data_IF_905641235129
#
_entry.id   IF_905641235129
#
_cell.length_a   1.000
_cell.length_b   1.000
_cell.length_c   1.000
_cell.angle_alpha   90.00
_cell.angle_beta   90.00
_cell.angle_gamma   90.00
#
_symmetry.space_group_name_H-M   'P 1'
#
loop_
_entity.id
_entity.type
_entity.pdbx_description
1 polymer ?
#
# COMPACT_ATOMS: atom_id res chain seq x y z
N UNK A 1 -13.54 3.90 1.02
CA UNK A 1 -12.12 3.50 0.62
C UNK A 1 -10.96 3.73 1.61
N UNK A 2 -10.22 3.22 2.15
CA UNK A 2 -9.21 3.75 2.88
C UNK A 2 -8.23 2.30 2.40
N UNK A 3 -7.15 2.74 1.97
CA UNK A 3 -5.95 1.99 1.83
C UNK A 3 -4.57 2.73 1.85
N UNK A 4 -3.82 2.85 3.03
CA UNK A 4 -2.34 3.01 3.36
C UNK A 4 -1.92 2.09 3.55
N UNK A 5 0.12 3.09 3.48
CA UNK A 5 1.35 2.57 3.70
C UNK A 5 1.71 3.41 4.24
N UNK A 6 1.98 3.00 5.40
CA UNK A 6 2.77 3.96 6.47
C UNK A 6 3.57 2.96 6.72
N UNK A 7 5.11 3.83 7.06
CA UNK A 7 6.57 3.07 7.37
C UNK A 7 6.61 4.10 9.53
N UNK A 8 6.78 3.24 10.77
CA UNK A 8 7.15 3.56 11.48
C UNK A 8 8.23 4.55 11.85
N UNK A 9 8.25 5.78 12.42
CA UNK A 9 9.00 6.08 12.67
C UNK A 9 10.87 5.71 13.24
N UNK A 10 11.54 5.28 13.10
CA UNK A 10 12.03 4.02 13.75
C UNK A 10 13.22 3.17 12.73
N UNK A 11 14.59 3.30 13.01
CA UNK A 11 15.24 2.50 12.22
C UNK A 11 15.04 1.20 11.72
N UNK A 12 14.10 0.46 12.54
CA UNK A 12 13.85 -1.02 12.28
C UNK A 12 12.50 -1.01 12.08
N UNK A 13 11.77 0.46 11.82
CA UNK A 13 9.89 0.62 11.90
C UNK A 13 9.44 -0.04 10.83
N UNK A 14 8.35 -0.97 11.33
CA UNK A 14 7.24 -1.73 10.85
C UNK A 14 6.87 -0.92 9.49
N UNK A 15 6.17 -1.42 8.47
CA UNK A 15 5.17 -0.97 7.34
C UNK A 15 4.01 -1.56 7.83
N UNK A 16 3.09 -0.78 8.18
CA UNK A 16 1.38 -1.00 8.49
C UNK A 16 0.79 -0.67 6.65
N UNK A 17 0.06 -1.67 6.80
CA UNK A 17 -0.64 -1.47 5.47
C UNK A 17 -2.17 -1.29 5.50
N UNK A 18 -2.73 -0.13 6.32
CA UNK A 18 -3.97 -0.13 6.88
C UNK A 18 -5.07 -0.04 5.76
N UNK A 19 -6.11 -0.87 5.91
CA UNK A 19 -7.14 -0.71 5.09
C UNK A 19 -8.89 -0.98 5.77
N UNK A 20 -9.54 -0.34 5.03
CA UNK A 20 -11.18 -0.50 5.31
C UNK A 20 -11.75 -1.78 4.36
N UNK A 21 -12.91 -1.93 4.29
CA UNK A 21 -13.72 -3.47 3.69
C UNK A 21 -13.02 -2.82 2.03
N UNK A 22 -13.32 -2.04 1.44
CA UNK A 22 -12.92 -1.63 0.07
C UNK A 22 -11.62 -1.47 -0.06
N UNK A 23 -10.75 -1.30 0.53
CA UNK A 23 -9.13 -1.10 0.23
C UNK A 23 -8.74 -2.63 0.46
N UNK A 24 -9.41 -3.34 1.63
CA UNK A 24 -8.70 -4.70 1.55
C UNK A 24 -9.40 -5.31 -0.31
N UNK A 25 -10.13 -5.31 -0.73
CA UNK A 25 -10.68 -5.41 -1.54
C UNK A 25 -10.15 -5.40 -3.17
N UNK A 26 -9.59 -4.23 -2.76
CA UNK A 26 -8.74 -3.61 -3.92
C UNK A 26 -7.12 -4.35 -3.81
N UNK A 27 -6.71 -3.87 -2.54
CA UNK A 27 -5.40 -5.03 -2.92
C UNK A 27 -5.38 -6.83 -3.14
N UNK A 28 -6.55 -7.63 -2.61
CA UNK A 28 -6.82 -8.60 -3.09
C UNK A 28 -6.90 -8.81 -4.34
N UNK A 29 -7.64 -7.71 -5.38
CA UNK A 29 -7.57 -7.68 -6.52
C UNK A 29 -6.43 -7.32 -7.33
N UNK A 30 -5.69 -6.79 -6.26
CA UNK A 30 -4.15 -6.35 -7.51
C UNK A 30 -3.28 -7.81 -7.03
N UNK A 31 -3.21 -8.15 -5.84
CA UNK A 31 -2.75 -9.16 -5.68
C UNK A 31 -2.55 -10.06 -6.30
N UNK A 32 -3.98 -10.30 -6.96
CA UNK A 32 -4.80 -11.31 -8.09
C UNK A 32 -4.70 -11.57 -8.84
N UNK A 33 -4.06 -10.64 -9.54
CA UNK A 33 -3.69 -10.10 -11.34
C UNK A 33 -1.86 -10.42 -11.18
N UNK A 34 -1.72 -10.61 -10.63
CA UNK A 34 -0.18 -11.25 -9.89
C UNK A 34 0.31 -12.70 -10.44
N UNK A 35 -0.88 -13.44 -10.19
CA UNK A 35 -1.42 -15.27 -10.33
C UNK A 35 -1.02 -15.50 -11.61
N UNK A 36 -0.35 -14.92 -12.85
CA UNK A 36 0.02 -14.93 -14.11
C UNK A 36 1.09 -16.07 -13.99
N UNK A 37 2.38 -15.21 -13.52
CA UNK A 37 3.32 -15.31 -13.25
C UNK A 37 4.89 -14.36 -12.84
N UNK A 38 5.93 -14.09 -12.90
CA UNK A 38 6.62 -12.72 -12.19
C UNK A 38 5.95 -11.83 -12.71
N UNK A 39 5.74 -10.73 -12.21
CA UNK A 39 5.39 -9.45 -12.53
C UNK A 39 5.87 -8.63 -11.40
N UNK A 40 4.88 -7.58 -11.69
CA UNK A 40 5.12 -6.32 -10.60
C UNK A 40 4.40 -5.16 -10.70
N UNK A 41 3.66 -4.37 -9.78
CA UNK A 41 2.41 -3.07 -9.96
C UNK A 41 2.68 -2.55 -8.83
N UNK A 42 2.40 -1.00 -9.27
CA UNK A 42 2.89 -0.17 -7.85
C UNK A 42 1.21 0.64 -7.92
N UNK A 43 1.06 0.51 -6.51
CA UNK A 43 0.00 1.31 -5.39
C UNK A 43 0.64 2.67 -5.52
N UNK A 44 0.18 3.68 -5.62
CA UNK A 44 0.86 5.17 -5.50
C UNK A 44 -1.08 6.11 -4.91
N UNK A 45 -0.52 7.08 -4.24
CA UNK A 45 -1.23 8.35 -3.29
C UNK A 45 -0.91 8.96 -4.78
N UNK A 46 -2.70 9.90 -4.75
CA UNK A 46 -2.53 11.03 -5.50
C UNK A 46 -1.35 11.88 -5.46
N UNK A 47 -0.72 12.64 -4.70
CA UNK A 47 0.23 13.54 -4.98
C UNK A 47 1.72 12.37 -5.79
N UNK A 48 1.38 11.48 -6.01
CA UNK A 48 2.30 10.59 -6.98
C UNK A 48 1.39 10.43 -8.00
N UNK A 49 0.56 10.92 -8.65
CA UNK A 49 -0.69 10.66 -9.27
C UNK A 49 -1.31 8.79 -9.52
N UNK A 50 -1.10 8.62 -8.16
CA UNK A 50 -1.98 7.24 -8.27
C UNK A 50 -3.60 7.68 -7.62
N UNK A 51 -4.00 6.20 -7.87
CA UNK A 51 -5.53 6.36 -6.79
C UNK A 51 -5.89 4.93 -5.99
N UNK A 52 -4.87 4.49 -6.33
CA UNK A 52 -4.80 3.22 -5.35
C UNK A 52 -4.48 3.50 -3.61
N UNK A 53 -3.79 4.11 -3.42
CA UNK A 53 -3.33 4.17 -1.54
C UNK A 53 -4.31 6.11 -1.29
N UNK A 54 -4.84 6.28 -0.66
CA UNK A 54 -4.94 6.94 -0.10
C UNK A 54 -4.20 8.11 1.36
N UNK A 55 -4.08 9.28 1.03
CA UNK A 55 -3.03 10.03 1.87
C UNK A 55 -3.36 10.20 3.07
N UNK A 56 -4.84 9.91 3.73
CA UNK A 56 -5.44 9.65 5.19
C UNK A 56 -4.81 8.63 6.13
N UNK A 57 -3.85 9.75 6.65
CA UNK A 57 -2.91 8.56 7.65
C UNK A 57 -3.78 7.88 9.03
N UNK A 58 -3.69 6.65 8.79
CA UNK A 58 -4.26 5.69 10.24
C UNK A 58 -3.27 4.95 11.08
N UNK A 59 -2.50 5.50 11.05
CA UNK A 59 -1.29 4.95 11.74
C UNK A 59 -0.96 5.32 12.81
N UNK A 60 -1.43 6.63 13.27
CA UNK A 60 -1.27 7.36 14.02
C UNK A 60 0.51 8.23 13.98
N UNK A 61 0.38 9.27 15.33
CA UNK A 61 1.94 9.78 15.47
C UNK A 61 3.36 9.56 14.99
N UNK A 62 3.46 8.04 15.25
CA UNK A 62 4.90 7.63 15.29
C UNK A 62 4.66 6.82 13.88
N UNK A 63 3.75 7.05 12.82
CA UNK A 63 4.19 6.90 11.91
C UNK A 63 4.10 7.73 10.46
N UNK A 64 4.93 7.65 9.82
CA UNK A 64 5.04 8.34 8.27
C UNK A 64 4.55 7.53 7.43
N UNK A 65 3.53 8.42 5.86
CA UNK A 65 2.58 7.82 5.28
C UNK A 65 4.01 7.82 4.07
N UNK A 66 4.05 6.63 3.52
CA UNK A 66 4.68 5.58 1.99
C UNK A 66 3.74 5.97 0.89
N UNK A 67 4.46 7.55 -0.31
CA UNK A 67 3.62 7.44 -1.46
C UNK A 67 3.33 6.30 -1.92
N UNK A 68 4.20 4.98 -2.15
CA UNK A 68 4.21 4.41 -3.09
C UNK A 68 4.58 3.13 -2.64
N UNK A 69 3.83 1.65 -2.97
CA UNK A 69 3.71 0.48 -2.42
C UNK A 69 4.08 -0.84 -3.69
N UNK A 70 5.17 -1.28 -3.55
CA UNK A 70 5.57 -1.99 -4.88
C UNK A 70 4.94 -3.38 -4.21
N UNK A 71 4.18 -4.16 -5.47
CA UNK A 71 3.35 -5.56 -4.93
C UNK A 71 4.85 -5.90 -6.24
N UNK A 72 5.26 -7.16 -5.75
CA UNK A 72 6.43 -7.74 -6.38
C UNK A 72 6.00 -9.38 -6.68
N UNK A 73 5.76 -9.99 -7.77
CA UNK A 73 5.92 -11.26 -7.76
C UNK A 73 7.10 -12.11 -8.34
N UNK A 74 7.69 -12.73 -7.02
CA UNK A 74 8.76 -13.97 -7.80
C UNK A 74 8.58 -14.98 -8.45
N UNK A 75 9.46 -15.57 -8.87
CA UNK A 75 9.68 -16.69 -9.31
C UNK A 75 9.23 -18.14 -8.71
#
# INVERSE_FOLDING_TARGET
MILTVEREQSDEGEVAICFDQEGLELLISKLSKLRGGPDHLHLMTPAWAGSELTEERQGGGGYELCNSLRLVRIA
#
